data_IF_540753790824
#
_entry.id   IF_540753790824
#
_cell.length_a   1.000
_cell.length_b   1.000
_cell.length_c   1.000
_cell.angle_alpha   90.00
_cell.angle_beta   90.00
_cell.angle_gamma   90.00
#
_symmetry.space_group_name_H-M   'P 1'
#
loop_
_entity.id
_entity.type
_entity.pdbx_description
1 polymer ?
#
# COMPACT_ATOMS: atom_id res chain seq x y z
N UNK A 1 -15.88 -9.22 -10.92
CA UNK A 1 -16.12 -8.09 -10.66
C UNK A 1 -16.48 -8.13 -9.18
N UNK A 2 -17.10 -9.22 -8.29
CA UNK A 2 -16.89 -10.01 -7.28
C UNK A 2 -16.07 -9.24 -6.21
N UNK A 3 -14.63 -9.91 -6.62
CA UNK A 3 -14.00 -9.87 -5.64
C UNK A 3 -13.75 -8.23 -5.31
N UNK A 4 -13.33 -7.24 -6.04
CA UNK A 4 -12.96 -6.04 -5.43
C UNK A 4 -14.59 -5.48 -4.53
N UNK A 5 -15.46 -5.89 -4.78
CA UNK A 5 -16.52 -5.58 -3.77
C UNK A 5 -16.60 -6.04 -2.58
N UNK A 6 -16.38 -7.38 -2.02
CA UNK A 6 -16.55 -7.74 -0.69
C UNK A 6 -15.11 -7.49 0.43
N UNK A 7 -14.02 -7.50 -0.43
CA UNK A 7 -12.88 -6.73 0.74
C UNK A 7 -13.12 -5.56 0.87
N UNK A 8 -13.27 -4.58 0.47
CA UNK A 8 -13.65 -3.20 0.14
C UNK A 8 -14.56 -2.87 0.98
N UNK A 9 -16.08 -3.12 1.00
CA UNK A 9 -17.12 -3.04 1.80
C UNK A 9 -16.81 -3.58 3.13
N UNK A 10 -16.28 -4.66 3.00
CA UNK A 10 -16.67 -5.40 4.60
C UNK A 10 -15.58 -5.88 4.90
N UNK A 11 -13.91 -5.21 5.20
CA UNK A 11 -12.86 -5.85 5.09
C UNK A 11 -12.77 -7.12 6.73
N UNK A 12 -13.24 -6.36 7.17
CA UNK A 12 -13.67 -7.03 8.91
C UNK A 12 -13.57 -8.30 9.21
N UNK A 13 -15.06 -8.33 7.90
CA UNK A 13 -15.80 -9.87 7.73
C UNK A 13 -14.71 -10.96 6.78
N UNK A 14 -14.64 -9.78 5.76
CA UNK A 14 -13.89 -11.30 4.70
C UNK A 14 -12.59 -11.64 5.15
N UNK A 15 -11.75 -10.71 5.68
CA UNK A 15 -10.58 -11.27 6.45
C UNK A 15 -10.09 -11.68 7.48
N UNK A 16 -11.12 -12.01 8.40
CA UNK A 16 -11.53 -12.05 9.40
C UNK A 16 -10.61 -13.30 10.45
N UNK A 17 -10.32 -14.10 9.10
CA UNK A 17 -8.95 -15.27 9.88
C UNK A 17 -7.94 -14.38 10.16
N UNK A 18 -7.02 -13.86 9.01
CA UNK A 18 -5.71 -12.84 8.79
C UNK A 18 -6.25 -12.13 9.67
N UNK A 19 -6.85 -11.06 10.13
CA UNK A 19 -7.13 -10.09 11.22
C UNK A 19 -6.79 -10.74 12.37
N UNK A 20 -7.69 -11.77 12.73
CA UNK A 20 -7.55 -12.36 14.00
C UNK A 20 -6.10 -12.95 14.46
N UNK A 21 -5.27 -13.90 13.13
CA UNK A 21 -3.96 -14.46 13.45
C UNK A 21 -2.89 -12.97 13.90
N UNK A 22 -3.45 -12.14 12.98
CA UNK A 22 -2.36 -11.11 13.67
C UNK A 22 -2.18 -9.99 14.92
N UNK A 23 -4.07 -9.90 15.04
CA UNK A 23 -4.56 -9.46 16.58
C UNK A 23 -3.46 -10.40 17.40
N UNK A 24 -3.78 -12.02 17.50
CA UNK A 24 -3.11 -12.57 18.57
C UNK A 24 -1.69 -12.58 18.86
N UNK A 25 -1.37 -11.99 17.69
CA UNK A 25 0.24 -12.01 17.66
C UNK A 25 1.15 -10.41 17.97
N UNK A 26 -0.12 -9.45 18.52
CA UNK A 26 -0.35 -8.44 19.37
C UNK A 26 -0.05 -7.28 18.52
N UNK A 27 0.04 -7.59 16.67
CA UNK A 27 -0.58 -6.17 16.20
C UNK A 27 -1.59 -5.73 16.47
N UNK A 28 -1.48 -3.96 16.36
CA UNK A 28 -2.73 -3.09 16.15
C UNK A 28 -2.96 -3.38 15.06
N UNK A 29 -4.09 -3.02 14.60
CA UNK A 29 -4.66 -3.82 13.23
C UNK A 29 -5.69 -2.23 12.69
N UNK A 30 -5.21 -1.44 11.70
CA UNK A 30 -6.18 -0.24 11.11
C UNK A 30 -6.15 -1.05 9.58
N UNK A 31 -7.81 -1.09 9.51
CA UNK A 31 -8.32 -1.32 8.11
C UNK A 31 -8.25 -0.40 7.43
N UNK A 32 -8.08 0.37 6.22
CA UNK A 32 -7.87 1.40 5.21
C UNK A 32 -8.72 0.68 4.05
N UNK A 33 -9.77 0.84 3.76
CA UNK A 33 -10.77 0.72 3.23
C UNK A 33 -10.39 2.02 1.75
N UNK A 34 -10.64 1.55 0.68
CA UNK A 34 -10.31 2.60 -0.31
C UNK A 34 -11.53 2.09 -1.20
N UNK A 35 -11.49 3.66 -2.16
CA UNK A 35 -13.25 3.67 -3.05
C UNK A 35 -12.27 2.94 -4.24
N UNK A 36 -13.52 2.76 -5.05
CA UNK A 36 -12.92 3.01 -6.71
C UNK A 36 -12.77 3.34 -7.53
N UNK A 37 -11.47 3.98 -7.92
CA UNK A 37 -10.91 4.97 -8.50
C UNK A 37 -10.27 4.80 -9.85
N UNK A 38 -10.33 5.87 -10.72
CA UNK A 38 -9.63 5.86 -11.68
C UNK A 38 -7.91 6.32 -11.35
N UNK A 39 -8.21 7.15 -10.85
CA UNK A 39 -6.42 7.86 -10.41
C UNK A 39 -5.92 7.00 -9.08
N UNK A 40 -5.12 6.06 -9.21
CA UNK A 40 -5.08 5.36 -7.88
C UNK A 40 -3.89 6.52 -7.18
N UNK A 41 -3.51 7.75 -7.59
CA UNK A 41 -2.55 8.69 -7.15
C UNK A 41 -3.26 9.64 -5.92
N UNK A 42 -4.20 9.52 -6.30
CA UNK A 42 -5.63 10.31 -5.56
C UNK A 42 -5.68 9.64 -4.32
N UNK A 43 -6.02 7.89 -4.75
CA UNK A 43 -6.25 7.42 -3.77
C UNK A 43 -5.15 6.55 -2.55
N UNK A 44 -4.22 6.47 -3.13
CA UNK A 44 -2.81 6.31 -2.29
C UNK A 44 -2.72 7.39 -1.19
N UNK A 45 -3.29 8.38 -1.96
CA UNK A 45 -2.35 9.74 -0.98
C UNK A 45 -3.58 9.81 0.17
N UNK A 46 -5.02 9.71 -0.36
CA UNK A 46 -6.30 9.28 0.61
C UNK A 46 -5.69 8.36 1.76
N UNK A 47 -5.31 7.37 1.57
CA UNK A 47 -4.54 6.16 2.25
C UNK A 47 -3.87 6.63 3.40
N UNK A 48 -2.73 7.63 2.78
CA UNK A 48 -1.92 8.30 3.72
C UNK A 48 -2.49 8.99 4.86
N UNK A 49 -3.33 10.10 4.17
CA UNK A 49 -4.11 11.01 5.06
C UNK A 49 -5.19 10.67 5.86
N UNK A 50 -5.49 9.14 5.66
CA UNK A 50 -6.73 8.06 7.16
C UNK A 50 -5.52 8.26 8.07
N UNK A 51 -4.14 7.37 7.37
CA UNK A 51 -3.31 7.01 8.65
C UNK A 51 -2.82 8.39 9.65
N UNK A 52 -2.41 9.99 9.18
CA UNK A 52 -2.42 10.50 9.45
C UNK A 52 -3.32 10.90 10.72
N UNK A 53 -4.52 11.09 10.23
CA UNK A 53 -5.72 11.53 11.18
C UNK A 53 -6.27 10.16 12.10
N UNK A 54 -5.38 9.04 12.09
CA UNK A 54 -5.72 7.99 12.97
C UNK A 54 -4.82 7.94 13.94
N UNK A 55 -3.52 8.37 13.95
CA UNK A 55 -2.24 8.14 14.96
C UNK A 55 -2.86 9.06 15.47
N UNK A 56 -2.71 10.06 15.75
CA UNK A 56 -3.21 10.75 17.19
C UNK A 56 -4.18 9.99 17.67
N UNK A 57 -5.03 9.34 17.19
CA UNK A 57 -6.29 8.98 17.98
C UNK A 57 -6.03 7.34 18.45
N UNK A 58 -5.05 6.86 18.04
CA UNK A 58 -4.32 6.05 18.56
C UNK A 58 -3.61 6.06 20.04
N UNK A 59 -2.79 7.00 19.74
CA UNK A 59 -2.25 7.73 20.88
C UNK A 59 -2.73 7.96 22.35
N UNK A 60 -3.97 8.88 21.92
CA UNK A 60 -4.98 9.33 22.93
C UNK A 60 -5.53 7.97 23.27
N UNK A 61 -6.15 7.12 22.57
CA UNK A 61 -6.86 6.06 23.21
C UNK A 61 -5.93 4.81 24.28
N UNK A 62 -4.67 4.90 23.67
CA UNK A 62 -3.80 3.98 24.18
C UNK A 62 -3.53 4.46 25.88
N UNK A 63 -3.18 6.29 25.70
CA UNK A 63 -2.89 6.75 26.60
C UNK A 63 -4.30 6.84 27.88
N UNK A 64 -5.43 6.86 27.33
CA UNK A 64 -6.47 6.59 27.94
C UNK A 64 -6.89 5.56 28.41
N UNK A 65 -6.54 4.30 27.67
CA UNK A 65 -6.88 3.05 28.41
C UNK A 65 -5.61 2.20 29.04
N UNK A 66 -4.64 2.96 29.38
CA UNK A 66 -3.00 2.39 29.83
C UNK A 66 -2.65 1.48 28.95
N UNK A 67 -2.83 1.84 27.32
CA UNK A 67 -1.74 0.53 26.83
C UNK A 67 -0.79 1.52 26.42
N UNK A 68 0.46 0.66 25.71
CA UNK A 68 1.91 1.49 25.44
C UNK A 68 1.22 2.14 23.97
N UNK A 69 0.96 3.23 24.10
CA UNK A 69 1.14 4.32 23.37
C UNK A 69 2.94 4.83 22.82
N UNK A 70 3.66 4.22 23.13
CA UNK A 70 4.62 4.97 22.39
C UNK A 70 5.37 4.17 21.44
N UNK A 71 4.59 2.65 20.79
CA UNK A 71 4.51 2.16 19.65
C UNK A 71 4.03 2.66 18.74
N UNK A 72 3.13 4.13 18.82
CA UNK A 72 2.53 4.85 17.39
C UNK A 72 3.39 6.50 17.44
N UNK A 73 4.16 6.14 18.19
CA UNK A 73 5.60 7.31 17.83
C UNK A 73 5.76 8.10 17.05
N UNK A 74 6.04 6.78 15.98
CA UNK A 74 7.42 6.50 15.19
C UNK A 74 6.64 5.93 13.50
N UNK A 75 6.71 6.56 12.68
CA UNK A 75 6.10 6.28 11.61
C UNK A 75 6.79 4.62 11.50
N UNK A 76 7.88 4.64 11.27
CA UNK A 76 8.62 3.51 11.34
C UNK A 76 7.94 2.16 12.14
N UNK A 77 6.94 2.01 12.74
CA UNK A 77 6.49 1.31 13.72
C UNK A 77 5.32 0.59 13.08
N UNK A 78 5.05 1.01 11.76
CA UNK A 78 3.75 0.87 11.13
C UNK A 78 3.97 0.08 9.79
N UNK A 79 3.50 -0.75 9.35
CA UNK A 79 3.60 -2.21 8.55
C UNK A 79 2.60 -2.33 7.59
N UNK A 80 2.87 -2.51 6.19
CA UNK A 80 1.70 -2.21 5.46
C UNK A 80 1.07 -3.89 4.71
N UNK A 81 -0.19 -4.62 4.79
CA UNK A 81 -0.33 -5.31 4.18
C UNK A 81 -1.47 -5.09 2.97
N UNK A 82 -1.35 -5.43 2.28
CA UNK A 82 -2.08 -5.12 0.87
C UNK A 82 -2.47 -6.56 0.07
N UNK A 83 -3.63 -6.82 -0.57
CA UNK A 83 -4.18 -8.11 -0.84
C UNK A 83 -4.49 -7.07 -2.77
N UNK A 84 -4.77 -7.79 -3.82
CA UNK A 84 -5.16 -7.75 -5.14
C UNK A 84 -4.25 -6.52 -5.27
N UNK A 85 -5.66 -5.46 -5.94
CA UNK A 85 -5.33 -4.18 -6.38
C UNK A 85 -4.52 -3.12 -4.98
N UNK A 86 -4.84 -3.51 -3.86
CA UNK A 86 -4.45 -2.96 -2.14
C UNK A 86 -2.53 -2.45 -2.82
N UNK A 87 -2.14 -3.74 -3.08
CA UNK A 87 -1.24 -3.89 -3.37
C UNK A 87 -0.07 -2.99 -4.54
N UNK A 88 -0.99 -2.64 -5.38
CA UNK A 88 -0.72 -1.45 -6.52
C UNK A 88 -1.08 -0.20 -5.66
N UNK A 89 -1.72 0.31 -4.52
CA UNK A 89 -1.26 1.69 -3.90
C UNK A 89 -0.41 1.36 -2.86
N UNK A 90 -0.38 0.00 -2.40
CA UNK A 90 1.29 0.09 -1.61
C UNK A 90 2.60 0.41 -2.44
N UNK A 91 2.58 -0.35 -3.58
CA UNK A 91 3.48 0.21 -4.32
C UNK A 91 4.00 1.35 -4.76
N UNK A 92 2.41 2.05 -5.02
CA UNK A 92 2.54 3.41 -5.84
C UNK A 92 2.94 4.31 -4.46
N UNK A 93 2.68 4.44 -3.22
CA UNK A 93 2.91 5.09 -2.11
C UNK A 93 4.68 4.72 -1.83
N UNK A 94 5.14 3.61 -1.76
CA UNK A 94 6.66 3.07 -1.96
C UNK A 94 7.30 3.96 -2.82
N UNK A 95 6.99 3.81 -3.79
CA UNK A 95 7.35 4.68 -5.36
C UNK A 95 7.49 5.83 -4.84
N UNK A 96 6.46 6.60 -4.67
CA UNK A 96 6.08 7.97 -4.48
C UNK A 96 7.19 8.86 -3.15
N UNK A 97 7.64 7.36 -2.02
CA UNK A 97 8.53 7.86 -0.91
C UNK A 97 9.77 8.26 -1.44
N UNK A 98 10.27 8.17 -2.96
CA UNK A 98 11.44 8.29 -3.34
C UNK A 98 11.08 10.00 -3.87
N UNK A 99 10.06 10.49 -4.14
CA UNK A 99 9.72 11.90 -3.96
C UNK A 99 11.01 12.73 -3.28
N UNK A 100 11.22 13.85 -3.89
CA UNK A 100 12.28 14.59 -3.08
C UNK A 100 11.19 15.51 -2.02
N UNK A 101 11.43 15.80 -0.43
CA UNK A 101 10.89 16.60 -0.09
C UNK A 101 11.15 17.93 -0.06
N UNK A 102 9.73 18.37 -0.46
CA UNK A 102 9.16 20.00 -1.71
C UNK A 102 9.82 20.72 -0.18
N UNK A 103 9.18 20.90 1.23
CA UNK A 103 9.77 21.91 1.92
C UNK A 103 8.78 22.82 1.44
N UNK A 104 8.74 24.32 2.48
CA UNK A 104 7.76 24.83 2.10
C UNK A 104 7.57 26.15 1.13
N UNK A 105 6.66 26.16 0.17
CA UNK A 105 6.30 27.16 -0.39
C UNK A 105 7.36 28.53 -0.90
N UNK A 106 7.78 28.89 -0.07
CA UNK A 106 9.07 30.35 0.10
C UNK A 106 10.13 29.41 0.65
N UNK A 107 10.68 28.48 0.44
CA UNK A 107 11.94 27.90 1.47
C UNK A 107 13.15 27.94 0.04
N UNK A 108 14.37 28.03 0.08
CA UNK A 108 15.56 28.42 -1.31
C UNK A 108 14.77 27.42 -1.72
N UNK A 109 14.69 25.70 -1.57
CA UNK A 109 15.18 24.95 -2.36
C UNK A 109 13.53 24.63 -2.56
N UNK A 110 12.68 24.54 -2.67
CA UNK A 110 11.15 24.47 -3.33
C UNK A 110 11.40 24.28 -4.84
N UNK A 111 11.74 25.14 -5.08
CA UNK A 111 11.68 25.54 -6.48
C UNK A 111 12.97 24.28 -7.10
N UNK A 112 14.38 23.89 -6.62
CA UNK A 112 14.88 23.26 -6.92
C UNK A 112 14.08 21.87 -6.88
N UNK A 113 13.64 21.66 -6.04
CA UNK A 113 12.67 20.43 -5.23
C UNK A 113 11.42 20.23 -6.62
N UNK A 114 10.90 21.45 -6.81
CA UNK A 114 9.72 21.27 -7.79
C UNK A 114 10.42 20.76 -9.16
N UNK A 115 11.65 21.41 -9.24
CA UNK A 115 12.28 20.73 -10.88
C UNK A 115 12.79 19.64 -10.63
N UNK A 116 13.32 18.93 -9.88
CA UNK A 116 13.55 17.25 -9.30
C UNK A 116 12.76 16.23 -9.92
N UNK A 117 10.86 16.86 -8.82
CA UNK A 117 9.84 16.56 -9.30
C UNK A 117 9.76 15.79 -10.69
N UNK A 118 9.13 17.38 -11.45
CA UNK A 118 9.38 17.20 -12.67
C UNK A 118 10.24 16.20 -13.96
N UNK A 119 11.48 16.60 -13.53
CA UNK A 119 12.51 15.56 -14.06
C UNK A 119 12.38 14.12 -13.81
N UNK A 120 11.89 13.91 -12.73
CA UNK A 120 11.22 12.29 -12.37
C UNK A 120 9.97 11.98 -12.81
N UNK A 121 8.85 13.15 -12.90
CA UNK A 121 7.85 12.39 -13.84
C UNK A 121 8.16 12.72 -15.53
N UNK A 122 9.16 13.50 -16.03
CA UNK A 122 9.19 13.50 -16.95
C UNK A 122 10.05 11.98 -17.66
N UNK A 123 10.52 11.38 -16.68
CA UNK A 123 11.50 10.33 -16.93
C UNK A 123 10.03 9.11 -17.36
N UNK A 124 9.54 9.17 -16.09
CA UNK A 124 8.13 7.83 -16.11
C UNK A 124 7.52 8.16 -17.18
N UNK A 125 6.60 9.74 -17.67
CA UNK A 125 6.11 9.76 -18.97
C UNK A 125 6.63 9.45 -20.29
N UNK A 126 7.90 10.05 -20.83
CA UNK A 126 8.48 9.16 -21.69
C UNK A 126 8.61 7.99 -21.98
N UNK A 127 9.16 7.25 -20.57
CA UNK A 127 9.61 6.14 -21.11
C UNK A 127 8.48 5.30 -21.62
N UNK A 128 6.85 5.21 -21.05
CA UNK A 128 5.82 4.97 -21.22
C UNK A 128 5.01 5.55 -22.23
N UNK A 129 5.24 6.52 -23.11
CA UNK A 129 4.65 7.23 -23.90
C UNK A 129 4.28 6.49 -25.37
N UNK A 130 3.45 6.41 -26.17
CA UNK A 130 3.40 5.64 -27.22
C UNK A 130 4.05 6.48 -28.28
N UNK A 131 4.54 6.15 -29.12
CA UNK A 131 5.48 6.30 -30.12
C UNK A 131 4.46 7.19 -31.26
N UNK A 132 3.02 7.34 -31.03
CA UNK A 132 1.95 8.57 -31.72
C UNK A 132 1.61 9.45 -31.04
N UNK A 133 2.53 9.91 -29.60
CA UNK A 133 1.65 10.87 -28.68
C UNK A 133 2.96 12.06 -29.27
N UNK A 134 2.50 12.98 -29.58
CA UNK A 134 2.48 14.04 -29.30
C UNK A 134 3.68 14.79 -28.61
N UNK A 135 4.42 15.34 -28.88
CA UNK A 135 5.44 16.15 -27.75
C UNK A 135 4.63 17.27 -26.70
N UNK A 136 3.91 17.91 -27.33
CA UNK A 136 2.60 18.80 -27.04
C UNK A 136 1.66 17.62 -25.88
N UNK A 137 1.57 16.71 -26.31
CA UNK A 137 0.72 15.98 -25.62
C UNK A 137 0.88 15.03 -24.30
N UNK A 138 2.22 14.77 -24.67
CA UNK A 138 3.36 14.15 -23.56
C UNK A 138 3.99 15.58 -21.92
N UNK A 139 4.10 16.83 -22.84
CA UNK A 139 4.14 17.66 -21.66
C UNK A 139 2.84 18.21 -21.04
N UNK A 140 1.74 18.23 -21.48
CA UNK A 140 0.59 18.20 -20.95
C UNK A 140 0.28 17.32 -20.00
N UNK A 141 1.18 15.99 -20.06
CA UNK A 141 0.33 14.78 -19.08
C UNK A 141 1.33 14.68 -18.16
N UNK A 142 2.62 15.26 -18.36
CA UNK A 142 3.86 15.80 -17.01
C UNK A 142 2.87 17.02 -16.59
N UNK A 143 2.55 17.88 -16.95
CA UNK A 143 2.09 19.25 -16.58
C UNK A 143 0.96 18.54 -15.16
N UNK A 144 0.24 18.17 -15.84
CA UNK A 144 -0.82 17.93 -15.50
C UNK A 144 -0.72 16.97 -13.76
N UNK A 145 0.14 15.67 -14.16
CA UNK A 145 0.40 14.91 -13.19
C UNK A 145 1.34 16.24 -11.86
N UNK A 146 2.38 16.28 -12.32
CA UNK A 146 3.62 17.75 -11.36
C UNK A 146 2.17 18.47 -10.89
N UNK A 147 1.01 19.02 -11.26
CA UNK A 147 0.43 19.98 -10.77
C UNK A 147 -0.22 18.69 -9.50
N UNK A 148 -1.27 18.14 -10.04
CA UNK A 148 -1.67 16.55 -8.84
C UNK A 148 -1.00 16.48 -7.59
N UNK A 149 0.45 15.91 -8.56
CA UNK A 149 1.15 15.70 -7.01
C UNK A 149 1.74 16.65 -6.02
N UNK A 150 2.15 17.91 -6.36
CA UNK A 150 1.96 19.01 -6.05
C UNK A 150 0.88 19.25 -4.59
N UNK A 151 -0.21 19.10 -5.33
CA UNK A 151 -1.67 19.76 -4.60
C UNK A 151 -1.16 18.63 -3.42
N UNK A 152 -1.33 17.19 -3.80
CA UNK A 152 -1.30 16.22 -2.93
C UNK A 152 -0.31 16.35 -2.10
N UNK A 153 1.25 16.27 -2.42
CA UNK A 153 2.37 16.36 -1.48
C UNK A 153 1.76 17.51 -0.25
N UNK A 154 1.60 18.81 -0.66
CA UNK A 154 1.08 19.68 0.17
C UNK A 154 0.63 20.05 1.15
N UNK A 155 -0.90 18.97 0.90
CA UNK A 155 -2.13 18.72 1.29
C UNK A 155 -1.73 17.76 2.20
N UNK A 156 -1.01 16.58 2.08
CA UNK A 156 -0.17 15.87 3.60
C UNK A 156 0.85 16.04 4.18
N UNK A 157 1.45 17.37 3.77
CA UNK A 157 2.53 17.87 4.85
C UNK A 157 1.78 18.72 5.49
N UNK A 158 0.74 19.41 5.34
CA UNK A 158 -0.19 19.93 6.16
C UNK A 158 -0.82 19.27 7.67
N UNK A 159 -1.29 18.08 6.74
CA UNK A 159 -1.77 16.50 7.83
C UNK A 159 -0.91 16.42 8.29
N UNK A 160 0.22 15.81 8.38
CA UNK A 160 1.50 15.56 8.88
C UNK A 160 1.86 16.57 9.96
N UNK A 161 1.79 17.72 9.60
CA UNK A 161 2.17 18.70 10.42
C UNK A 161 1.01 18.77 11.70
N UNK A 162 0.26 19.09 11.77
CA UNK A 162 -1.10 18.54 12.45
C UNK A 162 -1.05 16.89 13.38
N UNK A 163 -1.18 16.19 13.21
CA UNK A 163 -0.39 15.02 13.42
C UNK A 163 0.21 15.35 14.47
N UNK A 164 1.50 15.55 14.28
CA UNK A 164 2.68 15.32 15.28
C UNK A 164 2.06 17.08 16.39
N UNK A 165 1.48 17.51 16.03
CA UNK A 165 1.31 18.48 16.76
C UNK A 165 0.03 18.44 17.91
N UNK A 166 -0.66 17.08 17.32
CA UNK A 166 -2.04 16.58 18.19
C UNK A 166 -1.05 15.46 19.48
N UNK A 167 -0.06 14.43 18.94
CA UNK A 167 0.53 13.93 19.53
C UNK A 167 1.42 14.22 20.62
N UNK A 168 2.17 15.44 20.16
CA UNK A 168 2.94 16.19 21.45
C UNK A 168 1.85 16.79 22.49
N UNK A 169 0.80 17.46 21.92
CA UNK A 169 -0.52 17.46 22.88
C UNK A 169 -0.94 16.84 23.85
N UNK A 170 -0.94 15.21 23.44
CA UNK A 170 -1.52 13.91 24.00
C UNK A 170 -0.68 13.76 25.02
N UNK A 171 0.79 13.21 24.82
CA UNK A 171 1.98 13.19 25.43
C UNK A 171 2.10 13.87 26.44
N UNK A 172 2.13 15.38 26.28
CA UNK A 172 2.90 16.52 26.84
C UNK A 172 2.39 16.48 28.64
N UNK A 173 1.36 16.09 28.72
CA UNK A 173 0.78 15.33 29.89
C UNK A 173 1.17 14.39 30.94
N UNK A 174 2.10 13.28 29.85
CA UNK A 174 2.54 12.12 30.23
C UNK A 174 3.49 12.56 31.01
N UNK A 175 4.24 11.74 32.31
CA UNK A 175 5.51 11.86 32.93
C UNK A 175 6.38 11.79 32.53
N UNK A 176 6.95 10.75 31.39
CA UNK A 176 7.79 10.38 30.17
C UNK A 176 8.08 11.53 29.25
N UNK A 177 7.40 12.61 29.12
CA UNK A 177 7.02 13.31 27.67
C UNK A 177 8.86 13.96 27.50
N UNK A 178 9.47 14.72 28.37
CA UNK A 178 10.92 14.95 28.27
C UNK A 178 12.24 13.96 27.54
N UNK A 179 11.14 12.51 27.75
CA UNK A 179 12.36 11.65 27.37
C UNK A 179 11.69 11.12 26.05
N UNK A 180 10.37 11.47 25.44
CA UNK A 180 9.96 10.89 24.25
C UNK A 180 9.79 11.71 23.37
N UNK A 181 9.82 13.37 23.31
CA UNK A 181 9.75 14.56 22.61
C UNK A 181 10.18 14.54 21.57
N UNK A 182 11.45 13.28 21.80
CA UNK A 182 12.35 13.19 20.31
C UNK A 182 11.87 12.30 19.63
N UNK A 183 11.76 10.75 20.58
CA UNK A 183 11.01 10.09 19.71
C UNK A 183 9.50 9.99 18.57
N UNK A 184 9.13 11.16 18.60
CA UNK A 184 7.85 11.66 17.56
C UNK A 184 8.45 11.78 16.06
N UNK A 185 9.06 10.74 15.17
CA UNK A 185 9.31 10.41 14.04
C UNK A 185 8.44 10.05 13.52
N UNK A 186 7.64 11.30 12.76
CA UNK A 186 6.57 11.33 11.26
C UNK A 186 7.54 11.67 10.59
N UNK A 187 8.28 11.44 9.64
CA UNK A 187 9.79 11.76 9.24
C UNK A 187 9.22 12.20 7.34
N UNK A 188 8.45 10.96 7.12
CA UNK A 188 8.34 10.87 5.69
C UNK A 188 6.55 11.36 5.62
N UNK A 189 6.19 11.82 4.35
CA UNK A 189 5.06 11.80 3.98
C UNK A 189 4.51 11.01 3.33
N UNK A 190 5.17 9.57 3.24
CA UNK A 190 4.56 8.39 2.63
C UNK A 190 5.10 7.18 3.19
N UNK A 191 5.58 5.82 2.64
CA UNK A 191 6.23 4.96 3.28
C UNK A 191 7.66 4.03 3.41
N UNK A 192 7.87 4.87 3.50
CA UNK A 192 9.32 4.74 3.14
C UNK A 192 10.04 4.63 4.83
N UNK A 193 11.02 2.63 4.04
CA UNK A 193 11.05 2.32 5.44
C UNK A 193 10.27 1.69 6.04
N UNK A 194 9.11 1.79 5.78
CA UNK A 194 7.72 0.58 6.53
C UNK A 194 7.95 -0.55 6.00
N UNK A 195 8.01 -1.95 7.04
CA UNK A 195 7.51 -3.11 5.77
C UNK A 195 6.45 -3.29 5.39
N UNK A 196 6.66 -3.99 4.13
CA UNK A 196 5.03 -3.84 3.00
C UNK A 196 5.15 -5.61 2.64
N UNK A 197 4.12 -6.19 3.06
CA UNK A 197 3.57 -7.30 2.68
C UNK A 197 2.23 -7.25 1.19
N UNK A 198 2.98 -7.63 0.60
CA UNK A 198 1.85 -7.80 -0.96
C UNK A 198 1.58 -9.26 -1.17
N UNK A 199 -0.20 -9.28 -0.88
CA UNK A 199 -0.39 -10.81 -1.14
C UNK A 199 -1.29 -10.85 -2.27
N UNK A 200 -0.91 -11.75 -3.31
CA UNK A 200 -1.89 -11.48 -4.81
C UNK A 200 -1.62 -10.45 -5.48
N UNK A 201 -0.43 -9.83 -5.79
CA UNK A 201 -0.16 -8.21 -5.88
C UNK A 201 -1.05 -8.28 -7.59
N UNK A 202 -1.76 -7.20 -7.58
CA UNK A 202 -2.66 -7.10 -8.90
C UNK A 202 -1.86 -5.73 -9.44
N UNK A 203 -1.36 -5.36 -10.84
CA UNK A 203 -1.07 -4.49 -11.24
C UNK A 203 -1.77 -4.15 -12.58
N UNK A 204 -2.96 -4.52 -12.65
CA UNK A 204 -3.92 -4.23 -13.75
C UNK A 204 -4.46 -2.62 -14.54
N UNK A 205 -4.66 -2.64 -15.46
CA UNK A 205 -5.49 -1.38 -16.33
C UNK A 205 -6.81 -1.81 -15.95
N UNK A 206 -7.58 -0.71 -16.68
CA UNK A 206 -9.36 -0.91 -17.36
C UNK A 206 -10.14 -2.07 -17.72
N UNK A 207 -8.88 -2.31 -18.94
CA UNK A 207 -9.15 -4.05 -19.24
C UNK A 207 -9.44 -5.18 -18.58
N UNK A 208 -8.89 -5.35 -17.10
CA UNK A 208 -9.09 -6.17 -16.76
C UNK A 208 -10.25 -5.80 -15.48
N UNK A 209 -10.43 -4.21 -15.25
CA UNK A 209 -11.34 -4.39 -14.23
C UNK A 209 -12.56 -4.14 -14.64
N UNK A 210 -13.02 -4.05 -16.04
CA UNK A 210 -13.88 -4.47 -16.99
C UNK A 210 -13.90 -5.16 -18.13
N UNK A 211 -15.40 -5.73 -18.14
CA UNK A 211 -15.57 -6.76 -19.29
C UNK A 211 -15.16 -5.86 -20.49
N UNK A 212 -14.74 -6.96 -21.00
CA UNK A 212 -14.72 -6.14 -22.84
C UNK A 212 -16.15 -6.48 -23.26
N UNK A 213 -17.06 -5.78 -24.18
CA UNK A 213 -15.97 -4.71 -24.98
C UNK A 213 -15.83 -3.70 -24.11
N UNK A 214 -16.83 -3.16 -22.72
CA UNK A 214 -16.12 -2.09 -22.71
C UNK A 214 -15.46 -0.99 -22.36
N UNK A 215 -14.43 -2.00 -21.53
CA UNK A 215 -12.95 -1.39 -20.95
C UNK A 215 -12.44 -0.78 -22.57
N UNK A 216 -12.33 -1.41 -23.49
CA UNK A 216 -11.69 -0.85 -24.99
C UNK A 216 -12.75 0.54 -25.64
N UNK A 217 -14.07 0.90 -24.83
CA UNK A 217 -14.68 1.87 -25.13
C UNK A 217 -14.22 3.14 -24.43
N UNK A 218 -14.47 2.68 -22.92
CA UNK A 218 -13.77 3.60 -21.92
C UNK A 218 -12.11 3.98 -22.13
N UNK A 219 -11.09 3.23 -22.50
CA UNK A 219 -9.98 3.53 -23.33
C UNK A 219 -10.19 4.50 -24.35
N UNK A 220 -10.95 4.19 -25.52
CA UNK A 220 -11.18 5.33 -26.45
C UNK A 220 -11.55 6.26 -26.06
N UNK A 221 -12.12 6.68 -25.12
CA UNK A 221 -13.10 8.00 -24.45
C UNK A 221 -11.79 8.73 -23.92
N UNK A 222 -10.70 8.05 -23.68
CA UNK A 222 -9.54 8.77 -22.65
C UNK A 222 -9.73 8.31 -21.02
N UNK A 223 -10.64 7.53 -20.66
CA UNK A 223 -10.78 7.20 -19.08
C UNK A 223 -9.63 5.94 -19.18
N UNK A 224 -8.76 5.79 -18.50
CA UNK A 224 -7.89 4.99 -17.93
C UNK A 224 -7.39 5.28 -16.64
N UNK A 225 -6.93 4.09 -15.65
CA UNK A 225 -6.31 4.29 -14.35
C UNK A 225 -5.54 5.75 -14.86
N UNK A 226 -4.98 5.79 -13.90
CA UNK A 226 -3.51 6.68 -13.53
C UNK A 226 -2.95 6.43 -12.84
N UNK A 227 -1.36 5.86 -12.16
CA UNK A 227 -0.87 5.56 -13.19
C UNK A 227 -1.53 4.13 -13.98
N UNK A 228 -1.10 4.28 -15.41
CA UNK A 228 -1.13 2.70 -16.00
C UNK A 228 -0.01 1.91 -15.56
N UNK A 229 -0.08 0.52 -15.43
CA UNK A 229 0.44 -0.59 -15.46
C UNK A 229 1.75 -0.33 -15.78
N UNK A 230 2.10 0.14 -17.00
CA UNK A 230 3.45 0.21 -17.13
C UNK A 230 4.02 1.67 -16.53
N UNK A 231 3.06 2.97 -16.41
CA UNK A 231 4.00 3.72 -15.29
C UNK A 231 4.50 3.58 -14.10
N UNK A 232 3.51 2.35 -13.36
CA UNK A 232 3.53 2.04 -12.11
C UNK A 232 4.90 1.52 -12.18
N UNK A 233 5.25 0.54 -12.94
CA UNK A 233 6.50 -0.70 -13.14
C UNK A 233 7.57 0.47 -13.41
N UNK A 234 7.30 1.59 -13.96
CA UNK A 234 8.04 2.36 -14.08
C UNK A 234 8.82 3.39 -12.97
N UNK A 235 7.72 3.57 -12.52
CA UNK A 235 8.09 4.84 -11.08
C UNK A 235 8.46 3.69 -9.78
N UNK A 236 8.03 2.65 -9.87
CA UNK A 236 8.49 1.51 -8.78
C UNK A 236 10.09 1.31 -8.99
N UNK A 237 10.31 0.83 -10.19
CA UNK A 237 11.56 0.86 -10.79
C UNK A 237 13.09 1.44 -11.03
N UNK A 238 12.18 2.98 -11.52
CA UNK A 238 13.14 4.63 -11.02
C UNK A 238 13.45 4.74 -9.52
N UNK A 239 12.33 4.33 -8.67
CA UNK A 239 12.21 4.85 -6.82
C UNK A 239 13.35 3.68 -7.04
N UNK A 240 13.49 3.01 -6.80
CA UNK A 240 14.14 1.82 -6.63
C UNK A 240 14.25 1.31 -4.71
N UNK A 241 13.26 1.65 -4.18
CA UNK A 241 13.07 1.64 -2.40
C UNK A 241 12.21 -0.04 -2.42
N UNK A 242 11.97 -0.01 -1.86
CA UNK A 242 11.16 -1.98 -1.25
C UNK A 242 12.17 -2.64 -0.36
N UNK A 243 13.25 -1.86 0.58
CA UNK A 243 14.33 -2.62 0.93
C UNK A 243 13.38 -3.62 2.00
N UNK A 244 12.53 -3.02 2.67
CA UNK A 244 11.25 -3.91 3.28
C UNK A 244 10.09 -4.45 2.53
N UNK A 245 10.39 -5.36 1.84
CA UNK A 245 8.92 -5.85 0.78
C UNK A 245 9.07 -7.56 1.05
N UNK A 246 7.72 -7.64 1.54
CA UNK A 246 7.28 -9.13 1.11
C UNK A 246 6.27 -9.35 0.20
N UNK A 247 6.97 -10.81 -0.53
CA UNK A 247 5.42 -11.02 -0.83
C UNK A 247 4.99 -12.39 -1.22
N UNK A 248 3.90 -12.66 -1.33
CA UNK A 248 2.93 -14.11 -1.64
C UNK A 248 2.48 -14.10 -2.49
N UNK A 249 2.44 -15.18 -3.29
CA UNK A 249 1.88 -15.46 -4.68
C UNK A 249 1.10 -17.21 -4.54
N UNK A 250 0.30 -17.13 -5.30
CA UNK A 250 -0.54 -18.35 -4.99
C UNK A 250 -0.52 -18.63 -6.34
N UNK A 251 -0.26 -20.25 -6.08
CA UNK A 251 -0.03 -21.12 -7.23
C UNK A 251 -1.02 -21.79 -8.49
N UNK A 252 -2.50 -21.41 -7.93
CA UNK A 252 -3.57 -21.65 -9.22
C UNK A 252 -3.83 -19.92 -9.65
N UNK A 253 -3.65 -18.99 -8.84
CA UNK A 253 -3.76 -17.49 -9.19
C UNK A 253 -3.22 -17.26 -10.60
N UNK A 254 -4.28 -16.88 -11.40
CA UNK A 254 -3.74 -16.28 -12.96
C UNK A 254 -3.86 -14.92 -12.57
N UNK A 255 -4.29 -13.80 -11.67
CA UNK A 255 -4.68 -12.65 -11.82
C UNK A 255 -2.91 -11.79 -11.39
N UNK A 256 -2.65 -12.23 -10.36
CA UNK A 256 -1.18 -12.09 -9.70
C UNK A 256 -0.02 -12.13 -10.80
N UNK A 257 -0.25 -13.19 -11.43
CA UNK A 257 1.00 -13.84 -12.50
C UNK A 257 1.75 -13.17 -13.04
N UNK A 258 1.14 -12.10 -13.87
CA UNK A 258 1.99 -10.95 -14.34
C UNK A 258 2.78 -10.30 -13.86
N UNK A 259 2.36 -9.56 -12.35
CA UNK A 259 2.55 -8.82 -11.64
C UNK A 259 3.67 -9.36 -10.81
N UNK A 260 3.41 -10.55 -10.08
CA UNK A 260 4.65 -11.32 -9.47
C UNK A 260 5.62 -12.01 -10.44
N UNK A 261 5.80 -12.28 -11.82
CA UNK A 261 6.73 -12.61 -12.45
C UNK A 261 7.84 -11.12 -12.80
N UNK A 262 6.78 -9.90 -13.36
CA UNK A 262 7.47 -8.57 -13.04
C UNK A 262 8.59 -8.15 -11.64
N UNK A 263 7.62 -8.73 -10.60
CA UNK A 263 8.90 -8.28 -9.06
C UNK A 263 10.10 -9.26 -9.32
N UNK A 264 9.71 -10.76 -9.70
CA UNK A 264 10.73 -12.05 -9.50
C UNK A 264 11.73 -11.37 -10.57
N UNK A 265 11.16 -11.06 -11.98
CA UNK A 265 12.10 -11.03 -12.89
C UNK A 265 12.81 -9.59 -13.37
N UNK A 266 11.89 -8.67 -13.29
CA UNK A 266 12.73 -7.48 -14.16
C UNK A 266 12.87 -6.77 -13.10
N UNK A 267 12.00 -6.71 -11.75
CA UNK A 267 12.54 -5.34 -10.83
C UNK A 267 13.71 -6.56 -9.35
N UNK A 268 13.56 -7.65 -9.34
CA UNK A 268 14.52 -8.78 -8.70
C UNK A 268 14.28 -8.43 -7.33
N UNK A 269 12.92 -7.73 -7.02
CA UNK A 269 12.68 -7.63 -5.74
C UNK A 269 11.53 -7.81 -5.34
N UNK A 270 11.01 -8.51 -3.84
CA UNK A 270 12.16 -9.00 -2.70
C UNK A 270 13.26 -10.24 -2.99
N UNK A 271 14.22 -10.16 -2.33
CA UNK A 271 15.27 -11.33 -2.01
C UNK A 271 14.04 -12.52 -2.05
N UNK A 272 14.52 -14.02 -2.24
CA UNK A 272 13.88 -15.04 -1.93
C UNK A 272 13.47 -15.61 -1.11
N UNK A 273 13.83 -15.04 0.05
CA UNK A 273 13.52 -14.95 1.30
C UNK A 273 12.32 -14.72 1.82
N UNK A 274 12.32 -13.39 1.47
CA UNK A 274 11.33 -12.63 1.44
C UNK A 274 9.80 -12.86 0.01
N UNK A 275 9.68 -13.84 -0.24
CA UNK A 275 9.28 -14.52 -1.32
C UNK A 275 8.41 -15.89 -0.93
N UNK A 276 6.79 -15.67 -1.18
CA UNK A 276 6.52 -17.33 -1.12
C UNK A 276 4.97 -17.73 -1.79
N UNK A 277 5.32 -18.56 -2.17
CA UNK A 277 4.39 -19.41 -3.07
C UNK A 277 3.41 -20.54 -2.55
N UNK A 278 2.35 -19.96 -2.02
CA UNK A 278 1.06 -21.00 -1.19
C UNK A 278 0.37 -21.55 -2.17
N UNK A 279 -0.45 -22.51 -1.56
CA UNK A 279 -1.56 -22.96 -2.56
C UNK A 279 -2.90 -22.17 -2.26
N UNK A 280 -3.49 -22.82 -3.64
CA UNK A 280 -4.49 -21.43 -3.83
C UNK A 280 -5.15 -20.66 -4.70
N UNK A 281 -5.43 -19.61 -4.93
CA UNK A 281 -5.79 -18.78 -6.04
C UNK A 281 -6.01 -17.25 -5.68
N UNK A 282 -6.45 -16.59 -5.98
CA UNK A 282 -6.40 -15.30 -5.96
C UNK A 282 -6.97 -14.45 -4.60
N UNK A 283 -8.51 -15.37 -4.30
CA UNK A 283 -9.30 -15.17 -3.49
C UNK A 283 -8.49 -15.68 -1.79
N UNK A 284 -7.49 -16.52 -2.02
CA UNK A 284 -6.96 -17.42 -0.34
C UNK A 284 -7.15 -16.46 0.98
N UNK A 285 -7.00 -15.14 0.45
CA UNK A 285 -6.11 -14.35 1.68
C UNK A 285 -7.63 -13.89 2.32
N UNK A 286 -8.80 -13.93 1.77
CA UNK A 286 -10.20 -13.74 2.04
C UNK A 286 -10.97 -15.43 2.60
N UNK A 287 -11.06 -15.27 3.99
CA UNK A 287 -11.55 -16.36 5.37
C UNK A 287 -12.63 -15.84 5.90
N UNK A 288 -14.17 -16.29 6.13
CA UNK A 288 -14.47 -16.18 7.29
C UNK A 288 -14.36 -16.39 8.03
N UNK A 289 -14.34 -16.31 9.54
CA UNK A 289 -14.43 -17.28 10.60
C UNK A 289 -15.43 -17.41 11.26
N UNK A 290 -16.00 -18.91 11.31
CA UNK A 290 -16.79 -19.32 12.45
C UNK A 290 -16.39 -20.43 13.41
N UNK A 291 -15.98 -20.01 14.74
CA UNK A 291 -15.18 -20.53 15.59
C UNK A 291 -13.59 -21.25 15.18
N UNK A 292 -13.81 -22.82 15.11
CA UNK A 292 -12.74 -23.44 14.88
C UNK A 292 -12.33 -23.94 13.37
N UNK A 293 -13.61 -23.06 12.37
CA UNK A 293 -13.59 -23.11 11.00
C UNK A 293 -13.41 -21.82 10.26
N UNK A 294 -12.89 -22.53 8.97
CA UNK A 294 -12.89 -21.04 7.97
C UNK A 294 -13.58 -21.37 6.79
N UNK A 295 -14.39 -19.83 6.08
CA UNK A 295 -15.30 -20.69 4.98
C UNK A 295 -14.09 -20.09 4.11
N UNK A 296 -13.42 -20.42 3.16
CA UNK A 296 -13.06 -19.59 2.07
C UNK A 296 -13.72 -19.51 0.75
N UNK A 297 -13.07 -18.59 0.29
CA UNK A 297 -14.14 -18.36 -1.45
C UNK A 297 -12.86 -19.05 -2.32
N UNK A 298 -13.68 -20.15 -3.19
CA UNK A 298 -12.80 -20.91 -3.89
C UNK A 298 -12.74 -19.87 -5.42
N UNK A 299 -11.79 -19.57 -5.87
CA UNK A 299 -11.88 -19.56 -7.45
C UNK A 299 -12.47 -20.63 -8.19
N UNK A 300 -12.87 -20.24 -8.88
CA UNK A 300 -13.15 -20.55 -10.23
C UNK A 300 -12.83 -21.87 -10.69
N UNK A 301 -11.63 -21.76 -10.74
CA UNK A 301 -10.91 -23.75 -10.70
C UNK A 301 -10.13 -24.29 -9.46
N UNK A 302 -10.64 -23.66 -8.47
CA UNK A 302 -9.97 -24.25 -7.04
C UNK A 302 -10.31 -25.50 -6.51
N UNK A 303 -9.64 -26.30 -6.14
CA UNK A 303 -10.42 -27.53 -5.85
C UNK A 303 -10.29 -27.32 -4.26
N UNK A 304 -10.15 -26.18 -3.77
CA UNK A 304 -9.72 -26.27 -2.26
C UNK A 304 -11.40 -26.65 -1.58
N UNK A 305 -11.38 -27.38 -0.42
CA UNK A 305 -12.87 -27.21 0.55
C UNK A 305 -13.36 -25.55 0.43
N UNK A 306 -14.22 -25.74 0.55
CA UNK A 306 -15.38 -24.35 0.85
C UNK A 306 -14.88 -24.40 2.27
N UNK A 307 -14.87 -25.29 3.54
CA UNK A 307 -15.00 -25.42 4.46
C UNK A 307 -13.54 -26.03 5.14
N UNK A 308 -12.73 -25.20 5.76
CA UNK A 308 -11.65 -25.78 6.54
C UNK A 308 -11.37 -25.33 8.14
N UNK A 309 -10.47 -26.69 8.51
CA UNK A 309 -10.62 -26.49 9.78
C UNK A 309 -9.48 -25.06 10.14
N UNK A 310 -9.33 -24.45 10.91
CA UNK A 310 -8.39 -23.23 11.41
C UNK A 310 -6.95 -23.39 11.32
N UNK A 311 -6.69 -25.16 12.10
CA UNK A 311 -4.99 -25.31 12.30
C UNK A 311 -5.15 -25.46 10.64
N UNK A 312 -5.05 -26.31 9.78
CA UNK A 312 -5.06 -26.45 8.39
C UNK A 312 -5.02 -25.38 7.47
N UNK A 313 -5.71 -24.32 7.85
CA UNK A 313 -5.62 -22.98 7.15
C UNK A 313 -4.48 -21.79 7.32
N UNK A 314 -4.43 -22.08 8.81
CA UNK A 314 -3.36 -21.44 9.20
C UNK A 314 -1.64 -22.12 9.25
N UNK A 315 -1.90 -23.64 8.23
CA UNK A 315 -0.60 -24.12 7.92
C UNK A 315 -0.45 -23.45 6.68
N UNK A 316 -1.37 -22.91 5.72
CA UNK A 316 -1.42 -22.91 4.24
C UNK A 316 -0.88 -21.38 4.23
N UNK A 317 -1.57 -20.56 4.73
CA UNK A 317 -1.69 -18.94 4.67
C UNK A 317 -1.65 -18.23 6.19
N UNK A 318 -2.24 -18.19 7.14
CA UNK A 318 -2.32 -17.17 7.62
C UNK A 318 -1.15 -17.28 8.38
N UNK A 319 -0.20 -18.19 8.85
CA UNK A 319 1.21 -18.28 9.38
C UNK A 319 2.13 -18.21 8.30
N UNK A 320 1.97 -18.64 7.37
CA UNK A 320 3.05 -18.10 6.74
C UNK A 320 3.27 -16.80 6.27
N UNK A 321 1.82 -15.70 6.59
CA UNK A 321 2.28 -14.60 6.30
C UNK A 321 2.52 -13.95 7.61
N UNK A 322 1.94 -14.13 8.59
CA UNK A 322 2.56 -13.69 9.96
C UNK A 322 4.13 -13.97 10.18
N UNK A 323 4.53 -15.10 9.88
CA UNK A 323 6.58 -15.62 10.02
C UNK A 323 6.72 -14.48 8.90
N UNK A 324 6.10 -14.74 7.71
CA UNK A 324 7.17 -13.40 6.36
C UNK A 324 7.02 -11.93 7.38
N UNK A 325 5.90 -11.65 7.88
CA UNK A 325 5.57 -10.22 7.96
C UNK A 325 7.12 -9.80 9.63
N UNK A 326 6.70 -10.81 10.49
CA UNK A 326 7.62 -11.12 11.61
C UNK A 326 9.02 -10.78 11.32
N UNK A 327 9.45 -11.91 9.90
CA UNK A 327 10.49 -11.29 9.31
C UNK A 327 11.39 -10.24 8.80
N UNK A 328 10.60 -9.55 8.27
CA UNK A 328 10.01 -8.38 7.63
C UNK A 328 10.65 -7.47 8.81
N UNK A 329 9.96 -7.46 9.79
CA UNK A 329 10.26 -6.31 10.85
C UNK A 329 11.44 -6.44 11.50
N UNK A 330 12.06 -8.03 11.97
CA UNK A 330 13.65 -7.84 12.31
C UNK A 330 14.60 -7.31 11.28
N UNK A 331 14.40 -7.52 10.03
CA UNK A 331 15.24 -7.26 8.89
C UNK A 331 15.18 -5.58 9.22
N UNK A 332 14.15 -4.49 9.52
CA UNK A 332 14.14 -3.46 10.15
C UNK A 332 15.18 -2.48 10.85
N UNK A 333 15.23 -3.72 12.00
CA UNK A 333 15.86 -3.26 13.19
C UNK A 333 17.33 -3.53 13.02
N UNK A 334 17.88 -4.30 11.75
CA UNK A 334 19.05 -4.32 12.04
C UNK A 334 19.92 -3.56 10.56
#
# INVERSE_FOLDING_TARGET
MGELFFGTFFPMFFYRSLLQRLFNEEYTIVLLPFNFSFDHYAESGFLIREQYDIMPELIRRAIFEGYNYEAYLGDRNFSWVGHSIGCKYIALLEGLSALPILGKPNSPDYNDNVEKLREFLDVIVNSTANKKDSQQKIKRKIDDLLTGLLILINDLEVKREKAQELIKTYIKKEPNYQALKGEIEITSIFIKNQPSLLLAPVNTGLDSAVPQPFASILIGLGLNVKPTPDETYTLIKKANLFGLLGLISFKTDKLDLSTCQWFERDFKKPPKEFQQKLNGGHLRPLGIRLGNLVINFPDIKDKITLIESMQKREEYFESPVSQLFQRLEDEQVR
#
